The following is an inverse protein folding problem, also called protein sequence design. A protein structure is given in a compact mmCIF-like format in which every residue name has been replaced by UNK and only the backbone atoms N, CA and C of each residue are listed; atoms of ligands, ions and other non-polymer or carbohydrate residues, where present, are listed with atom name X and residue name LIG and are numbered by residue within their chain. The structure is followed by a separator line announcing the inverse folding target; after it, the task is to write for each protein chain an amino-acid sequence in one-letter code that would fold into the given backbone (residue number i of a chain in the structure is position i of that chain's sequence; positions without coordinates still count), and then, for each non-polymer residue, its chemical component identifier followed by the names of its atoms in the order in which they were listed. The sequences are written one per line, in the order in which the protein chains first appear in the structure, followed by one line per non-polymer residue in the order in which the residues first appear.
data_IF_154413476342
#
_entry.id   IF_154413476342
#
_cell.length_a   1.000
_cell.length_b   1.000
_cell.length_c   1.000
_cell.angle_alpha   90.00
_cell.angle_beta   90.00
_cell.angle_gamma   90.00
#
_symmetry.space_group_name_H-M   'P 1'
#
loop_
_entity.id
_entity.type
_entity.pdbx_description
1 polymer ?
#
# COMPACT_ATOMS: atom_id res chain seq x y z
N UNK A 1 -6.85 4.18 15.33
CA UNK A 1 -5.84 5.23 14.64
C UNK A 1 -6.31 6.30 15.30
N UNK A 2 -5.54 7.54 15.46
CA UNK A 2 -5.52 9.02 15.50
C UNK A 2 -5.97 9.34 14.57
N UNK A 3 -7.49 10.00 14.27
CA UNK A 3 -7.71 11.27 13.89
C UNK A 3 -6.84 12.61 13.51
N UNK A 4 -7.36 13.50 12.84
CA UNK A 4 -6.25 14.34 12.49
C UNK A 4 -7.11 15.65 13.57
N UNK A 5 -5.89 16.58 13.90
CA UNK A 5 -7.00 18.15 14.92
C UNK A 5 -7.92 18.62 14.43
N UNK A 6 -7.72 18.58 13.14
CA UNK A 6 -9.37 18.92 12.20
C UNK A 6 -10.64 17.92 12.45
N UNK A 7 -10.43 16.93 12.34
CA UNK A 7 -11.38 16.27 12.41
C UNK A 7 -12.02 15.58 13.96
N UNK A 8 -10.85 15.68 14.45
CA UNK A 8 -10.93 15.71 15.87
C UNK A 8 -12.09 16.92 16.35
N UNK A 9 -11.46 18.28 16.18
CA UNK A 9 -12.76 19.30 16.36
C UNK A 9 -13.45 19.51 15.77
N UNK A 10 -13.62 18.88 14.28
CA UNK A 10 -14.97 18.75 13.63
C UNK A 10 -16.47 17.29 14.49
N UNK A 11 -16.27 16.98 14.61
CA UNK A 11 -16.44 15.81 15.81
C UNK A 11 -17.27 16.83 17.18
N UNK A 12 -16.32 17.70 17.61
CA UNK A 12 -17.08 18.48 18.29
C UNK A 12 -18.24 19.49 18.28
N UNK A 13 -19.23 19.49 19.52
CA UNK A 13 -20.25 20.52 19.45
C UNK A 13 -20.14 21.73 18.86
N UNK A 14 -20.93 22.57 18.24
CA UNK A 14 -20.70 23.55 17.62
C UNK A 14 -20.33 24.97 18.70
N UNK A 15 -21.12 24.74 19.97
CA UNK A 15 -20.48 25.76 21.23
C UNK A 15 -19.03 25.74 21.20
N UNK A 16 -18.42 24.36 21.23
CA UNK A 16 -16.88 23.72 21.71
C UNK A 16 -15.99 24.35 20.43
N UNK A 17 -16.41 24.02 19.29
CA UNK A 17 -15.59 24.40 17.97
C UNK A 17 -15.64 26.09 18.27
N UNK A 18 -16.69 27.12 18.52
CA UNK A 18 -16.74 28.07 18.26
C UNK A 18 -15.66 28.88 19.47
N UNK A 19 -15.77 28.54 20.49
CA UNK A 19 -14.79 28.92 22.17
C UNK A 19 -13.38 28.02 21.36
N UNK A 20 -13.34 27.18 20.43
CA UNK A 20 -11.83 26.93 20.68
C UNK A 20 -11.11 28.21 19.31
N UNK A 21 -12.11 28.37 18.14
CA UNK A 21 -11.79 29.39 17.25
C UNK A 21 -12.19 31.09 17.52
N UNK A 22 -12.52 30.79 18.28
CA UNK A 22 -12.97 32.65 19.04
C UNK A 22 -11.75 33.31 18.93
N UNK A 23 -10.00 32.94 18.96
CA UNK A 23 -8.68 33.22 19.52
C UNK A 23 -8.82 34.02 17.61
N UNK A 24 -8.93 32.99 16.47
CA UNK A 24 -8.40 33.24 15.26
C UNK A 24 -8.84 34.14 14.77
N UNK A 25 -7.56 35.18 14.50
CA UNK A 25 -8.16 36.50 13.69
C UNK A 25 -7.81 35.51 12.19
N UNK A 26 -8.08 36.24 11.17
CA UNK A 26 -8.10 35.74 9.59
C UNK A 26 -6.63 35.23 9.46
N UNK A 27 -5.90 36.16 9.33
CA UNK A 27 -4.48 35.25 9.01
C UNK A 27 -4.15 34.23 10.05
N UNK A 28 -4.19 34.01 11.16
CA UNK A 28 -3.93 32.94 12.02
C UNK A 28 -5.24 31.73 11.47
N UNK A 29 -6.55 32.04 11.11
CA UNK A 29 -7.17 30.88 10.43
C UNK A 29 -6.70 30.32 8.92
N UNK A 30 -6.33 31.52 8.19
CA UNK A 30 -5.61 31.03 7.21
C UNK A 30 -4.15 30.08 7.21
N UNK A 31 -3.62 30.62 8.00
CA UNK A 31 -1.94 29.83 8.61
C UNK A 31 -2.03 28.34 8.87
N UNK A 32 -3.48 28.34 9.66
CA UNK A 32 -4.11 27.25 9.86
C UNK A 32 -4.39 26.20 9.31
N UNK A 33 -5.19 26.81 8.42
CA UNK A 33 -5.43 25.77 6.63
C UNK A 33 -4.67 25.16 6.54
N UNK A 34 -3.26 25.79 6.17
CA UNK A 34 -2.42 25.45 5.49
C UNK A 34 -1.31 24.69 6.63
N UNK A 35 -1.90 24.61 7.83
CA UNK A 35 -1.28 23.37 8.75
C UNK A 35 -1.16 22.11 8.89
N UNK A 36 -0.06 21.47 8.22
CA UNK A 36 -0.24 20.25 8.12
C UNK A 36 -0.16 19.20 9.12
N UNK A 37 0.10 19.70 10.49
CA UNK A 37 -0.20 18.98 11.73
C UNK A 37 -1.51 19.52 11.76
N UNK A 38 -2.24 20.23 11.31
CA UNK A 38 -3.84 20.58 11.95
C UNK A 38 -4.67 19.40 11.41
N UNK A 39 -4.26 19.19 9.64
CA UNK A 39 -5.07 18.70 8.55
C UNK A 39 -4.55 17.29 8.46
N UNK A 40 -3.61 16.30 8.38
CA UNK A 40 -2.99 15.16 8.21
C UNK A 40 -3.04 14.67 9.57
N UNK A 41 -3.25 13.32 9.32
CA UNK A 41 -3.28 12.26 10.39
C UNK A 41 -2.07 11.77 10.77
N UNK A 42 -1.60 11.41 11.62
CA UNK A 42 -0.50 10.69 12.07
C UNK A 42 0.15 9.71 11.21
N UNK A 43 -0.38 8.80 10.92
CA UNK A 43 -0.36 7.95 10.02
C UNK A 43 0.76 8.83 8.19
N UNK A 44 0.49 9.97 8.35
CA UNK A 44 0.78 11.17 7.22
C UNK A 44 1.75 11.65 7.56
N UNK A 45 2.37 11.49 8.50
CA UNK A 45 3.16 12.27 9.48
C UNK A 45 4.42 11.78 9.02
N UNK A 46 5.98 12.16 8.81
CA UNK A 46 7.18 11.86 8.78
C UNK A 46 7.45 11.53 9.99
N UNK A 47 8.15 10.13 10.28
CA UNK A 47 8.31 9.32 11.46
C UNK A 47 9.18 10.30 12.44
N UNK A 48 9.11 10.35 14.04
CA UNK A 48 10.15 10.51 14.82
C UNK A 48 11.44 9.70 15.06
N UNK A 49 12.41 10.94 15.26
CA UNK A 49 13.52 10.02 15.28
C UNK A 49 14.83 10.13 14.36
N UNK A 50 15.91 9.24 14.50
CA UNK A 50 16.56 8.59 12.99
C UNK A 50 16.09 7.74 12.13
N UNK A 51 16.08 8.56 10.85
CA UNK A 51 15.90 7.93 9.62
C UNK A 51 16.23 8.00 8.74
N UNK A 52 16.69 7.08 7.76
CA UNK A 52 17.13 7.30 6.61
C UNK A 52 16.23 7.98 5.44
N UNK A 53 14.97 6.87 5.35
CA UNK A 53 14.25 6.07 4.42
C UNK A 53 12.80 5.95 4.98
N UNK A 54 11.40 6.92 4.31
CA UNK A 54 10.31 6.85 4.93
C UNK A 54 9.37 5.65 3.82
N UNK A 55 8.85 5.01 4.57
CA UNK A 55 8.22 4.20 3.84
C UNK A 55 6.64 4.42 3.80
N UNK A 56 5.89 4.88 3.10
CA UNK A 56 4.86 5.55 2.84
C UNK A 56 4.23 4.30 2.12
N UNK A 57 3.62 3.19 2.34
CA UNK A 57 2.74 1.88 1.88
C UNK A 57 1.35 1.89 2.31
N UNK A 58 0.58 2.80 1.14
CA UNK A 58 -1.00 2.84 1.76
C UNK A 58 -2.19 2.79 0.60
N UNK A 59 -3.41 2.55 1.22
CA UNK A 59 -4.18 2.16 -0.27
C UNK A 59 -4.37 3.25 -1.32
N UNK A 60 -4.88 3.46 -2.01
CA UNK A 60 -5.60 4.45 -3.04
C UNK A 60 -6.41 5.47 -2.03
N UNK A 61 -5.95 6.87 -2.54
CA UNK A 61 -7.37 7.85 -1.58
C UNK A 61 -6.79 7.89 -0.40
N UNK A 62 -5.55 7.26 0.41
CA UNK A 62 -5.13 7.72 1.68
C UNK A 62 -4.61 8.99 1.93
N UNK A 63 -4.01 9.51 0.80
CA UNK A 63 -3.57 10.86 0.69
C UNK A 63 -1.86 10.89 0.48
N UNK A 64 -1.16 9.62 0.13
CA UNK A 64 0.34 9.62 0.17
C UNK A 64 0.35 10.91 -0.78
N UNK A 65 0.47 11.43 -1.48
CA UNK A 65 1.08 12.36 -2.51
C UNK A 65 1.01 13.76 -1.68
N UNK A 66 -0.13 13.68 -1.13
CA UNK A 66 -0.42 15.17 0.15
C UNK A 66 0.80 15.47 1.15
N UNK A 67 0.82 13.63 1.91
CA UNK A 67 2.29 13.82 2.86
C UNK A 67 3.56 14.08 2.40
N UNK A 68 3.48 13.82 0.66
CA UNK A 68 4.99 13.51 0.30
C UNK A 68 5.26 15.15 -0.13
N UNK A 69 4.09 15.61 -0.66
CA UNK A 69 4.18 17.14 -0.44
C UNK A 69 4.33 18.07 0.52
N UNK A 70 3.61 17.95 1.34
CA UNK A 70 3.52 18.47 2.79
C UNK A 70 5.00 18.48 3.41
N UNK A 71 5.77 16.97 3.04
CA UNK A 71 7.26 16.88 3.76
C UNK A 71 8.37 17.54 3.12
N UNK A 72 8.00 18.03 1.47
CA UNK A 72 8.59 18.44 1.33
C UNK A 72 8.62 19.77 1.33
N UNK A 73 7.60 20.28 1.56
CA UNK A 73 7.21 21.91 1.49
C UNK A 73 7.89 22.31 3.24
N UNK A 74 7.56 21.06 3.76
CA UNK A 74 8.18 21.58 5.34
C UNK A 74 9.33 21.94 5.56
N UNK A 75 10.09 21.05 4.85
CA UNK A 75 11.54 20.41 4.69
C UNK A 75 12.09 22.33 3.76
N UNK A 76 11.61 22.23 2.54
CA UNK A 76 11.69 23.64 1.60
C UNK A 76 11.40 25.16 2.51
N UNK A 77 10.23 25.48 3.03
CA UNK A 77 10.00 26.26 3.89
C UNK A 77 11.30 26.44 5.40
N UNK A 78 11.46 25.51 5.75
CA UNK A 78 12.46 25.29 7.11
C UNK A 78 13.95 25.61 6.57
N UNK A 79 14.52 25.23 5.69
CA UNK A 79 15.82 25.32 5.16
C UNK A 79 16.27 25.76 3.99
N UNK A 80 16.23 27.20 3.82
CA UNK A 80 16.75 27.77 2.37
C UNK A 80 17.72 27.09 1.29
N UNK A 81 18.66 25.73 2.29
CA UNK A 81 19.59 25.21 1.41
C UNK A 81 19.43 23.91 0.86
N UNK A 82 18.49 23.74 1.45
CA UNK A 82 18.19 22.03 0.81
C UNK A 82 17.98 22.35 -0.48
N UNK A 83 18.23 21.38 -0.93
CA UNK A 83 18.39 20.35 -2.28
C UNK A 83 17.72 19.46 -2.66
N UNK A 84 16.32 19.35 -3.27
CA UNK A 84 15.48 17.99 -3.30
C UNK A 84 15.27 17.49 -4.69
N UNK A 85 15.30 15.89 -4.60
CA UNK A 85 14.85 15.74 -5.44
C UNK A 85 13.63 15.00 -5.54
N UNK A 86 12.56 15.57 -6.81
CA UNK A 86 11.20 14.99 -7.08
C UNK A 86 11.49 13.88 -7.84
N UNK A 87 11.38 12.65 -7.72
CA UNK A 87 11.14 11.03 -8.66
C UNK A 87 9.61 10.84 -8.77
N UNK A 88 9.27 11.03 -9.95
CA UNK A 88 8.01 10.14 -10.29
C UNK A 88 8.55 9.20 -11.18
N UNK A 89 7.62 8.19 -11.87
CA UNK A 89 8.24 6.80 -12.87
C UNK A 89 8.23 7.44 -14.41
N UNK A 90 7.75 8.77 -14.36
CA UNK A 90 8.70 9.37 -15.25
C UNK A 90 8.21 10.95 -15.37
N UNK A 91 9.57 11.74 -15.86
CA UNK A 91 9.59 13.05 -15.67
C UNK A 91 8.02 14.00 -15.82
N UNK A 92 7.49 13.09 -16.92
CA UNK A 92 5.64 13.99 -17.06
C UNK A 92 4.68 13.84 -15.98
N UNK A 93 4.72 12.37 -15.02
CA UNK A 93 3.82 12.05 -14.25
C UNK A 93 4.54 13.10 -13.03
N UNK A 94 5.89 13.47 -12.51
CA UNK A 94 6.84 14.09 -11.55
C UNK A 94 6.02 15.54 -11.50
N UNK A 95 5.70 15.80 -13.11
CA UNK A 95 5.39 17.57 -13.01
C UNK A 95 3.84 17.33 -12.62
N UNK A 96 3.14 16.45 -13.66
CA UNK A 96 1.84 16.86 -13.24
C UNK A 96 1.03 15.90 -11.95
N UNK A 97 1.87 15.58 -11.47
CA UNK A 97 1.16 14.68 -9.85
C UNK A 97 1.97 15.66 -8.72
N UNK A 98 3.07 15.74 -8.93
CA UNK A 98 4.05 16.12 -7.54
C UNK A 98 3.93 17.86 -7.66
N UNK A 99 3.76 18.02 -8.96
CA UNK A 99 4.17 19.67 -8.80
C UNK A 99 2.36 20.59 -8.94
N UNK A 100 2.30 20.48 -10.20
CA UNK A 100 0.88 20.95 -10.57
C UNK A 100 -0.32 20.09 -10.13
N UNK A 101 -0.20 18.87 -9.87
CA UNK A 101 -1.51 18.52 -9.06
C UNK A 101 -2.63 18.70 -8.00
N UNK A 102 -3.33 18.37 -8.05
CA UNK A 102 -4.30 19.10 -6.83
C UNK A 102 -3.51 18.87 -5.52
N UNK A 103 -2.65 17.48 -5.39
CA UNK A 103 -1.68 17.58 -3.68
C UNK A 103 -0.39 17.64 -4.25
N UNK A 104 -0.32 18.11 -5.13
CA UNK A 104 1.41 18.35 -5.96
C UNK A 104 1.82 20.17 -4.85
N UNK A 105 2.66 20.53 -5.08
CA UNK A 105 3.61 21.46 -4.80
C UNK A 105 2.74 22.86 -4.85
N UNK A 106 2.65 23.02 -6.01
CA UNK A 106 1.84 24.36 -6.01
C UNK A 106 0.86 24.49 -5.52
N UNK A 107 -0.17 23.33 -5.41
CA UNK A 107 -1.57 23.79 -4.71
C UNK A 107 -1.40 23.46 -3.18
N UNK A 108 -0.48 22.65 -2.65
CA UNK A 108 -0.60 22.47 -1.13
C UNK A 108 0.42 23.89 -0.57
N UNK A 109 1.37 24.51 -1.33
CA UNK A 109 2.07 25.97 -0.48
C UNK A 109 0.98 26.97 -0.37
N UNK A 110 0.90 28.03 0.27
CA UNK A 110 0.40 29.14 1.01
C UNK A 110 0.90 29.97 -0.38
N UNK A 111 0.24 30.91 -0.54
CA UNK A 111 0.66 32.24 -1.16
C UNK A 111 1.73 32.65 -1.53
N UNK A 112 2.37 33.20 0.20
CA UNK A 112 3.47 33.71 0.75
C UNK A 112 4.61 33.28 0.70
N UNK A 113 4.80 31.38 0.62
CA UNK A 113 5.59 30.99 0.37
C UNK A 113 5.57 29.95 -0.60
N UNK A 114 5.09 29.95 -1.99
CA UNK A 114 4.64 29.56 -3.15
C UNK A 114 5.71 29.32 -3.77
N UNK A 115 6.45 28.18 -4.18
CA UNK A 115 8.02 28.19 -4.98
C UNK A 115 7.29 28.71 -6.26
N UNK A 116 8.57 29.10 -7.10
CA UNK A 116 8.49 29.37 -8.44
C UNK A 116 8.61 28.26 -9.12
N UNK A 117 7.98 27.49 -10.35
CA UNK A 117 8.25 26.91 -10.86
C UNK A 117 8.68 26.73 -12.43
N UNK A 118 9.72 26.50 -12.50
CA UNK A 118 10.73 26.80 -14.22
C UNK A 118 10.62 25.21 -14.39
N UNK A 119 9.74 24.93 -16.09
CA UNK A 119 9.75 23.64 -16.39
C UNK A 119 10.55 23.51 -17.30
N UNK A 120 10.80 24.42 -18.35
CA UNK A 120 12.48 24.08 -18.87
C UNK A 120 13.21 23.55 -18.48
N UNK A 121 13.22 23.90 -16.92
CA UNK A 121 14.78 23.83 -16.24
C UNK A 121 14.28 22.73 -14.94
N UNK A 122 13.23 21.97 -15.29
CA UNK A 122 12.72 21.32 -14.02
C UNK A 122 12.53 21.20 -12.71
N UNK A 123 12.42 22.55 -12.19
CA UNK A 123 13.10 23.01 -11.23
C UNK A 123 11.90 24.10 -10.67
N UNK A 124 11.65 23.69 -9.09
CA UNK A 124 11.12 24.56 -8.20
C UNK A 124 12.33 25.56 -7.26
N UNK A 125 11.81 26.54 -7.09
CA UNK A 125 12.67 27.44 -5.96
C UNK A 125 11.56 28.47 -5.05
N UNK A 126 11.93 28.09 -3.91
CA UNK A 126 11.28 28.57 -2.92
C UNK A 126 11.50 30.41 -2.79
N UNK A 127 10.83 31.09 -2.22
CA UNK A 127 11.71 32.51 -1.80
C UNK A 127 12.39 33.05 -0.74
N UNK A 128 12.83 31.72 -0.03
CA UNK A 128 14.31 31.80 0.57
C UNK A 128 15.27 30.43 0.10
N UNK A 129 14.95 30.01 -0.79
CA UNK A 129 16.31 29.75 -1.50
C UNK A 129 16.55 28.13 -2.03
N UNK A 130 15.52 27.33 -1.56
CA UNK A 130 15.08 26.26 -0.95
C UNK A 130 14.98 25.73 -2.53
N UNK A 131 15.61 24.45 -3.16
CA UNK A 131 14.77 24.24 -4.51
C UNK A 131 15.04 22.75 -4.26
N UNK A 132 13.91 22.46 -5.45
CA UNK A 132 13.46 20.96 -6.01
C UNK A 132 13.54 21.14 -7.42
N UNK A 133 14.01 19.91 -7.87
CA UNK A 133 13.61 19.37 -9.11
C UNK A 133 13.85 17.95 -9.90
N UNK A 134 12.98 17.66 -10.73
CA UNK A 134 12.77 16.87 -11.19
C UNK A 134 13.00 15.87 -11.61
N UNK A 135 12.64 14.69 -11.69
CA UNK A 135 13.33 13.64 -12.38
C UNK A 135 12.40 12.43 -12.63
N UNK A 136 12.87 11.76 -13.77
CA UNK A 136 11.82 10.37 -14.01
C UNK A 136 12.62 9.01 -14.00
N UNK A 137 12.11 7.85 -13.05
CA UNK A 137 12.89 6.65 -13.03
C UNK A 137 12.80 5.75 -14.22
N UNK A 138 11.94 6.46 -15.23
CA UNK A 138 12.08 5.91 -16.67
C UNK A 138 13.62 6.16 -17.06
N UNK A 139 14.56 7.27 -16.90
CA UNK A 139 15.78 7.36 -17.34
C UNK A 139 16.72 7.91 -15.99
N UNK A 140 17.12 6.26 -15.24
CA UNK A 140 17.84 6.40 -14.07
C UNK A 140 18.94 7.16 -14.26
N UNK A 141 19.76 7.27 -15.34
CA UNK A 141 20.85 7.93 -15.93
C UNK A 141 20.88 9.54 -15.07
N UNK A 142 19.70 9.87 -15.65
CA UNK A 142 19.09 11.28 -15.23
C UNK A 142 19.69 11.91 -13.62
N UNK A 143 19.72 11.00 -12.64
CA UNK A 143 20.12 10.87 -11.51
C UNK A 143 21.53 10.93 -11.08
N UNK A 144 22.07 10.93 -12.25
CA UNK A 144 23.39 10.96 -12.15
C UNK A 144 24.61 11.90 -12.03
N UNK A 145 24.83 12.65 -10.86
CA UNK A 145 25.57 13.73 -11.31
C UNK A 145 25.33 14.65 -10.07
N UNK A 146 23.88 15.01 -10.20
CA UNK A 146 23.18 15.63 -9.24
C UNK A 146 23.39 15.52 -7.68
N UNK A 147 22.88 16.39 -6.73
CA UNK A 147 23.11 16.18 -5.16
C UNK A 147 22.46 16.47 -4.45
N UNK A 148 21.60 15.87 -3.46
CA UNK A 148 20.54 16.05 -2.60
C UNK A 148 20.45 15.69 -1.38
N UNK A 149 19.88 17.17 -0.58
CA UNK A 149 19.40 16.76 0.74
C UNK A 149 18.24 15.97 1.21
N UNK A 150 17.46 15.70 0.36
CA UNK A 150 16.18 14.98 0.72
C UNK A 150 15.56 15.16 -0.59
N UNK A 151 14.89 13.63 -0.53
CA UNK A 151 14.06 13.11 -1.58
C UNK A 151 12.76 12.70 -1.80
N UNK A 152 12.24 12.70 -2.92
CA UNK A 152 10.72 12.22 -2.57
C UNK A 152 10.50 11.42 -3.95
N UNK A 153 10.28 9.85 -3.67
CA UNK A 153 10.16 9.18 -4.70
C UNK A 153 9.13 8.73 -4.92
N UNK A 154 7.81 9.29 -5.67
CA UNK A 154 6.52 8.84 -5.41
C UNK A 154 6.08 7.77 -6.83
N UNK A 155 4.79 7.05 -6.20
CA UNK A 155 4.62 5.43 -6.75
C UNK A 155 6.02 4.93 -6.97
N UNK A 156 6.75 4.35 -6.27
CA UNK A 156 7.97 3.43 -6.44
C UNK A 156 7.73 1.99 -7.29
N UNK A 157 6.03 1.95 -6.63
CA UNK A 157 5.97 0.49 -7.48
C UNK A 157 5.60 0.21 -8.91
N UNK A 158 5.65 1.27 -9.26
CA UNK A 158 5.60 1.44 -11.12
C UNK A 158 6.81 1.89 -11.75
N UNK A 159 7.65 2.06 -10.68
CA UNK A 159 9.47 2.67 -11.55
C UNK A 159 9.50 1.57 -12.90
N UNK A 160 9.87 1.74 -14.16
CA UNK A 160 10.23 0.81 -14.98
C UNK A 160 11.47 0.36 -15.05
N UNK A 161 12.35 1.48 -14.27
CA UNK A 161 13.55 1.34 -13.74
C UNK A 161 14.03 1.44 -12.33
N UNK A 162 13.13 0.71 -11.17
CA UNK A 162 13.07 0.89 -10.14
C UNK A 162 14.23 0.92 -9.67
N UNK A 163 15.23 -0.50 -9.90
CA UNK A 163 16.20 -0.23 -8.32
C UNK A 163 17.28 0.39 -9.15
N UNK A 164 17.36 0.83 -10.26
CA UNK A 164 18.79 1.38 -11.04
C UNK A 164 18.28 2.78 -10.74
N UNK A 165 17.09 3.31 -10.79
CA UNK A 165 16.89 4.72 -10.35
C UNK A 165 16.98 5.16 -8.78
N UNK A 166 16.95 3.97 -8.20
CA UNK A 166 16.78 4.42 -6.62
C UNK A 166 17.85 4.18 -6.12
N UNK A 167 18.94 3.54 -6.78
CA UNK A 167 20.29 3.27 -6.40
C UNK A 167 21.38 4.97 -6.75
N UNK A 168 20.52 5.13 -8.21
CA UNK A 168 21.14 6.55 -8.51
C UNK A 168 20.95 7.50 -7.00
N UNK A 169 19.28 7.59 -6.84
CA UNK A 169 19.06 8.56 -6.00
C UNK A 169 19.87 8.74 -4.99
N UNK A 170 19.79 7.06 -4.14
CA UNK A 170 20.64 7.44 -3.04
C UNK A 170 21.87 7.33 -3.08
N UNK A 171 22.75 7.24 -3.71
CA UNK A 171 24.15 7.62 -4.44
C UNK A 171 24.08 9.39 -4.12
N UNK A 172 22.96 10.17 -4.52
CA UNK A 172 22.89 11.90 -5.21
C UNK A 172 22.84 12.49 -3.41
N UNK A 173 22.32 11.08 -2.65
CA UNK A 173 21.92 12.08 -1.33
C UNK A 173 22.86 12.06 -0.27
N UNK A 174 23.31 13.03 -0.34
CA UNK A 174 25.51 13.54 0.56
C UNK A 174 25.03 14.79 0.57
N UNK A 175 23.92 15.09 0.55
CA UNK A 175 24.11 17.07 1.14
C UNK A 175 23.52 16.77 2.82
N UNK A 176 24.13 18.12 3.21
CA UNK A 176 23.44 18.31 4.64
C UNK A 176 24.22 17.42 6.09
N UNK A 177 23.62 17.00 6.99
CA UNK A 177 24.09 16.52 8.04
C UNK A 177 23.36 14.63 8.02
N UNK A 178 22.41 14.73 7.68
CA UNK A 178 21.10 13.18 8.02
C UNK A 178 20.19 13.13 6.67
N UNK A 179 21.09 12.98 5.20
CA UNK A 179 19.93 13.37 3.96
C UNK A 179 19.31 12.20 4.25
N UNK A 180 17.42 12.65 3.60
CA UNK A 180 16.32 11.77 3.96
C UNK A 180 15.05 11.60 2.81
N UNK A 181 15.22 10.16 2.65
CA UNK A 181 14.37 10.54 1.85
C UNK A 181 13.08 9.86 2.13
N UNK A 182 11.38 10.25 1.28
CA UNK A 182 10.53 9.95 1.23
C UNK A 182 9.90 9.23 0.73
N UNK A 183 9.48 7.60 0.42
CA UNK A 183 8.93 6.73 -1.12
C UNK A 183 7.83 6.51 -0.32
N UNK A 184 6.84 7.23 -1.49
CA UNK A 184 5.48 7.15 -1.70
C UNK A 184 4.98 5.72 -2.60
N UNK A 185 3.77 4.75 -2.07
CA UNK A 185 3.54 3.39 -3.08
C UNK A 185 2.17 3.26 -2.28
N UNK A 186 1.41 2.29 -3.27
CA UNK A 186 0.47 1.94 -3.31
C UNK A 186 1.19 0.35 -3.22
N UNK A 187 1.17 -0.49 -2.32
CA UNK A 187 1.86 -1.85 -2.14
C UNK A 187 2.07 -2.47 -3.86
N UNK A 188 3.06 -2.86 -4.65
CA UNK A 188 2.96 -4.25 -5.37
C UNK A 188 4.54 -4.77 -5.20
N UNK A 189 4.34 -5.87 -5.10
CA UNK A 189 5.28 -7.01 -4.81
C UNK A 189 6.67 -7.37 -5.85
N UNK A 190 6.91 -5.79 -6.50
CA UNK A 190 8.18 -5.90 -6.69
C UNK A 190 8.99 -5.46 -6.24
N UNK A 191 10.59 -5.98 -6.61
CA UNK A 191 12.11 -6.09 -6.47
C UNK A 191 12.36 -4.83 -5.24
N UNK A 192 12.30 -3.98 -5.23
CA UNK A 192 12.54 -1.92 -4.78
C UNK A 192 11.32 -2.35 -3.66
N UNK A 193 10.27 -2.45 -3.96
CA UNK A 193 9.39 -2.30 -2.28
C UNK A 193 9.43 -3.62 -2.00
N UNK A 194 9.60 -4.67 -2.05
CA UNK A 194 10.38 -5.94 -1.40
C UNK A 194 11.16 -5.83 -0.55
N UNK A 195 12.57 -4.80 -1.07
CA UNK A 195 13.88 -4.67 -1.04
C UNK A 195 13.54 -3.37 0.37
N UNK A 196 12.88 -2.31 0.32
CA UNK A 196 12.43 -1.69 1.16
C UNK A 196 11.85 -1.85 2.33
N UNK A 197 10.80 -2.35 2.50
CA UNK A 197 10.21 -3.08 3.43
C UNK A 197 10.69 -4.69 4.07
N UNK A 198 11.80 -5.17 3.56
CA UNK A 198 12.70 -5.81 4.04
C UNK A 198 13.56 -5.40 4.74
N UNK A 199 14.12 -3.64 5.04
CA UNK A 199 14.91 -3.30 5.70
C UNK A 199 14.36 -2.17 6.99
N UNK A 200 12.96 -2.65 7.20
CA UNK A 200 11.93 -2.06 7.93
C UNK A 200 12.62 -2.24 9.51
N UNK A 201 12.97 -0.73 10.50
CA UNK A 201 14.17 -0.87 11.72
C UNK A 201 15.09 -0.84 11.26
N UNK A 202 15.96 -0.90 9.91
CA UNK A 202 17.37 -0.86 9.54
C UNK A 202 17.92 0.02 9.03
N UNK A 203 17.27 1.71 9.43
CA UNK A 203 16.76 3.06 8.57
C UNK A 203 16.05 3.21 8.02
N UNK A 204 15.26 2.09 7.34
CA UNK A 204 13.68 2.32 6.91
C UNK A 204 12.77 1.98 8.12
N UNK A 205 12.03 3.43 8.16
CA UNK A 205 10.22 3.54 8.73
C UNK A 205 9.06 3.15 7.90
N UNK A 206 8.74 2.17 7.93
CA UNK A 206 7.51 2.21 7.17
C UNK A 206 5.86 2.46 7.82
N UNK A 207 5.64 3.72 7.12
CA UNK A 207 4.16 3.37 7.96
C UNK A 207 3.04 3.05 6.65
N UNK A 208 1.80 2.49 6.99
CA UNK A 208 0.63 1.88 6.77
C UNK A 208 -0.34 2.72 6.72
N UNK A 209 -1.42 2.28 5.98
CA UNK A 209 -2.86 3.20 5.85
C UNK A 209 -3.87 2.49 4.94
N UNK A 210 -5.41 2.27 5.09
CA UNK A 210 -6.34 1.98 4.61
C UNK A 210 -6.98 3.29 4.01
N UNK A 211 -7.52 3.17 2.52
CA UNK A 211 -8.38 4.13 2.44
C UNK A 211 -9.44 4.74 2.84
N UNK A 212 -10.44 3.73 3.71
CA UNK A 212 -11.45 3.89 4.47
C UNK A 212 -10.59 4.85 5.65
N UNK A 213 -9.54 4.80 6.18
CA UNK A 213 -8.89 5.64 7.56
C UNK A 213 -9.37 6.79 6.22
N UNK A 214 -9.16 7.30 5.40
CA UNK A 214 -9.01 8.59 4.63
C UNK A 214 -10.83 8.98 4.24
N UNK A 215 -11.46 8.47 4.90
CA UNK A 215 -12.47 9.27 4.31
C UNK A 215 -13.24 10.69 4.51
N UNK A 216 -12.78 11.11 5.86
CA UNK A 216 -13.42 12.49 5.71
C UNK A 216 -12.82 13.20 4.69
N UNK A 217 -11.63 12.54 3.90
CA UNK A 217 -11.47 13.71 2.18
C UNK A 217 -11.74 13.13 1.40
N UNK A 218 -12.05 11.58 1.10
CA UNK A 218 -13.09 11.45 0.08
C UNK A 218 -14.39 11.55 -0.80
N UNK A 219 -14.70 11.46 -1.55
CA UNK A 219 -15.74 12.07 -1.72
C UNK A 219 -16.88 10.65 -0.98
N UNK A 220 -18.45 11.61 -0.62
CA UNK A 220 -19.13 10.98 -0.19
C UNK A 220 -19.66 9.33 -0.91
N UNK A 221 -19.63 8.54 -0.04
CA UNK A 221 -20.10 7.42 -0.88
C UNK A 221 -19.04 6.65 -1.28
N UNK A 222 -17.73 7.34 -1.51
CA UNK A 222 -16.60 6.51 -1.94
C UNK A 222 -16.26 5.35 -1.72
N UNK A 223 -15.88 5.15 0.10
CA UNK A 223 -15.58 4.50 0.60
C UNK A 223 -16.83 2.93 0.42
N UNK A 224 -17.57 2.85 0.62
CA UNK A 224 -18.92 2.41 0.62
C UNK A 224 -19.11 1.45 -0.65
N UNK A 225 -18.71 2.80 -1.95
CA UNK A 225 -18.52 1.67 -3.05
C UNK A 225 -17.32 0.90 -3.48
N UNK A 226 -16.02 1.32 -3.17
CA UNK A 226 -15.37 0.35 -3.41
C UNK A 226 -15.17 -0.87 -2.44
N UNK A 227 -15.51 -0.31 -1.22
CA UNK A 227 -15.67 -1.62 -0.43
C UNK A 227 -16.68 -2.92 -1.34
N UNK A 228 -17.71 -2.56 -1.27
CA UNK A 228 -19.13 -3.07 -2.10
C UNK A 228 -18.20 -3.59 -3.36
N UNK A 229 -17.61 -3.05 -3.92
CA UNK A 229 -17.24 -4.06 -5.11
C UNK A 229 -15.61 -4.43 -5.03
N UNK A 230 -14.73 -4.18 -4.48
CA UNK A 230 -13.63 -4.34 -4.06
C UNK A 230 -12.93 -5.39 -2.54
N UNK A 231 -13.87 -5.26 -1.68
CA UNK A 231 -13.97 -5.42 -0.33
C UNK A 231 -13.43 -6.76 0.00
N UNK A 232 -12.96 -7.41 0.63
CA UNK A 232 -13.06 -8.61 0.89
C UNK A 232 -12.09 -9.77 -0.11
N UNK A 233 -11.78 -8.64 -1.49
CA UNK A 233 -10.90 -9.37 -2.67
C UNK A 233 -9.14 -9.05 -2.33
N UNK A 234 -8.37 -10.23 -2.95
CA UNK A 234 -7.16 -9.36 -3.07
C UNK A 234 -6.69 -8.20 -3.39
N UNK A 235 -7.21 -7.93 -4.19
CA UNK A 235 -7.30 -6.43 -5.36
C UNK A 235 -7.62 -5.31 -3.72
N UNK A 236 -8.84 -5.53 -3.56
CA UNK A 236 -9.31 -4.58 -2.49
C UNK A 236 -7.99 -4.67 -0.92
N UNK A 237 -7.82 -5.78 -0.86
CA UNK A 237 -6.55 -5.52 -0.01
C UNK A 237 -5.11 -4.85 0.07
N UNK A 238 -4.64 -4.74 -1.32
CA UNK A 238 -3.54 -4.46 -1.83
C UNK A 238 -3.88 -2.95 -2.17
N UNK A 239 -4.70 -2.75 -2.82
CA UNK A 239 -5.25 -1.32 -3.92
C UNK A 239 -6.00 -0.20 -2.78
N UNK A 240 -6.65 -0.85 -1.76
CA UNK A 240 -7.52 -0.22 -0.44
C UNK A 240 -6.83 -0.17 1.03
N UNK A 241 -6.66 -1.87 1.41
CA UNK A 241 -5.68 -1.66 2.65
C UNK A 241 -4.67 -1.49 2.91
N UNK A 242 -3.92 -1.18 1.42
CA UNK A 242 -2.27 -1.64 1.72
C UNK A 242 -1.37 -2.34 2.22
N UNK A 243 -1.88 -3.09 1.66
CA UNK A 243 -1.44 -4.59 2.42
C UNK A 243 -0.24 -5.01 0.80
N UNK A 244 1.04 -5.14 1.58
CA UNK A 244 1.76 -5.95 0.91
C UNK A 244 2.12 -7.56 0.69
N UNK A 245 0.81 -7.83 -0.49
CA UNK A 245 0.99 -9.29 -0.73
C UNK A 245 1.69 -9.98 -1.22
N UNK A 246 2.10 -10.91 -1.05
CA UNK A 246 3.64 -11.64 -1.58
C UNK A 246 2.68 -12.51 -2.53
N UNK A 247 3.52 -12.62 -3.70
CA UNK A 247 3.09 -13.55 -4.47
C UNK A 247 4.22 -14.45 -4.89
N UNK A 248 4.04 -15.96 -4.90
CA UNK A 248 5.90 -16.98 -5.66
C UNK A 248 5.61 -16.60 -7.01
N UNK A 249 6.70 -15.63 -7.43
CA UNK A 249 6.23 -15.84 -9.36
C UNK A 249 7.09 -17.37 -9.17
N UNK A 250 5.38 -17.41 -10.87
CA UNK A 250 5.45 -19.03 -11.29
C UNK A 250 4.47 -19.24 -10.89
N UNK A 251 3.67 -19.18 -9.64
CA UNK A 251 2.91 -19.82 -9.01
C UNK A 251 1.82 -20.50 -10.39
N UNK A 252 1.95 -21.79 -10.00
CA UNK A 252 1.08 -22.71 -11.02
C UNK A 252 -0.88 -22.30 -10.89
N UNK A 253 -1.08 -22.65 -8.89
CA UNK A 253 -2.06 -22.27 -8.86
C UNK A 253 -2.19 -20.48 -7.46
N UNK A 254 -2.15 -19.91 -8.08
CA UNK A 254 -2.54 -18.41 -7.35
C UNK A 254 -3.58 -18.26 -6.73
N UNK A 255 -3.66 -17.79 -5.22
CA UNK A 255 -4.10 -17.27 -4.38
C UNK A 255 -5.97 -17.11 -4.65
N UNK A 256 -5.74 -15.89 -5.79
CA UNK A 256 -6.90 -14.98 -6.79
C UNK A 256 -7.79 -16.76 -7.33
N UNK A 257 -6.54 -17.10 -7.92
CA UNK A 257 -7.56 -18.11 -8.37
C UNK A 257 -8.17 -19.01 -7.66
N UNK A 258 -7.88 -19.52 -6.55
CA UNK A 258 -8.27 -20.55 -5.69
C UNK A 258 -9.66 -19.85 -5.17
N UNK A 259 -10.09 -18.62 -4.33
CA UNK A 259 -10.64 -17.58 -4.46
C UNK A 259 -11.83 -17.90 -5.31
N UNK A 260 -11.38 -17.51 -6.91
CA UNK A 260 -12.53 -17.24 -7.89
C UNK A 260 -13.04 -18.04 -7.98
N UNK A 261 -12.93 -19.73 -7.23
CA UNK A 261 -13.16 -21.33 -8.05
C UNK A 261 -13.80 -21.32 -6.20
N UNK A 262 -13.92 -20.58 -5.28
CA UNK A 262 -14.47 -21.12 -4.32
C UNK A 262 -15.91 -20.76 -4.47
N UNK A 263 -16.42 -22.11 -3.71
CA UNK A 263 -18.01 -21.85 -4.13
C UNK A 263 -18.47 -22.30 -2.46
N UNK A 264 -19.90 -22.02 -2.00
CA UNK A 264 -20.63 -21.84 -0.80
C UNK A 264 -21.53 -23.58 -0.44
N UNK A 265 -21.81 -23.56 -1.82
CA UNK A 265 -22.51 -25.09 -2.54
C UNK A 265 -22.08 -25.18 -3.11
N UNK A 266 -21.83 -26.82 -3.77
CA UNK A 266 -22.03 -27.13 -5.39
C UNK A 266 -22.83 -27.16 -6.11
N UNK A 267 -22.95 -25.89 -7.13
CA UNK A 267 -24.14 -25.44 -8.07
C UNK A 267 -25.16 -26.71 -8.07
N UNK A 268 -26.83 -26.25 -8.23
CA UNK A 268 -27.33 -27.27 -8.37
C UNK A 268 -27.85 -28.34 -7.49
N UNK A 269 -28.27 -27.23 -6.12
CA UNK A 269 -28.47 -27.85 -4.76
C UNK A 269 -29.66 -27.61 -4.57
N UNK A 270 -30.91 -27.33 -4.98
CA UNK A 270 -31.97 -26.88 -4.51
C UNK A 270 -33.20 -27.75 -5.24
N UNK A 271 -33.83 -29.07 -4.94
CA UNK A 271 -34.20 -29.60 -5.62
C UNK A 271 -34.60 -31.09 -5.34
N UNK A 272 -34.03 -32.08 -5.81
CA UNK A 272 -33.77 -33.41 -6.47
C UNK A 272 -32.19 -34.23 -6.50
N UNK A 273 -31.95 -35.10 -5.78
CA UNK A 273 -30.50 -36.26 -6.08
C UNK A 273 -29.43 -35.99 -5.97
N UNK A 274 -28.77 -36.74 -5.19
CA UNK A 274 -27.01 -36.64 -5.15
C UNK A 274 -26.30 -35.82 -6.26
N UNK A 275 -25.93 -34.30 -5.86
CA UNK A 275 -25.58 -33.68 -6.53
C UNK A 275 -23.55 -34.10 -7.32
N UNK A 276 -23.46 -35.08 -6.71
CA UNK A 276 -21.89 -35.35 -7.16
C UNK A 276 -21.93 -37.17 -8.17
N UNK A 277 -21.89 -37.06 -9.01
CA UNK A 277 -21.57 -38.34 -10.36
C UNK A 277 -20.70 -39.01 -9.75
N UNK A 278 -19.82 -38.79 -9.53
CA UNK A 278 -18.65 -39.53 -8.31
C UNK A 278 -17.43 -38.78 -7.38
N UNK A 279 -17.28 -39.53 -6.58
CA UNK A 279 -16.27 -38.84 -5.23
C UNK A 279 -15.24 -39.55 -5.40
N UNK A 280 -14.23 -39.19 -5.38
CA UNK A 280 -12.36 -39.14 -4.72
C UNK A 280 -12.22 -38.78 -3.99
N UNK A 281 -11.65 -40.11 -3.15
CA UNK A 281 -10.07 -39.44 -1.97
C UNK A 281 -8.89 -39.24 -2.95
N UNK A 282 -8.56 -37.66 -2.89
CA UNK A 282 -6.49 -37.88 -2.91
C UNK A 282 -5.90 -38.00 -1.84
N UNK A 283 -4.87 -38.80 -1.58
CA UNK A 283 -4.03 -38.99 -0.85
C UNK A 283 -2.74 -38.25 -1.01
N UNK A 284 -2.23 -37.93 -0.22
CA UNK A 284 -0.61 -37.66 -0.29
C UNK A 284 0.41 -37.96 0.54
N UNK A 285 0.62 -39.09 0.98
CA UNK A 285 1.27 -39.18 2.49
C UNK A 285 2.83 -38.93 2.65
N UNK A 286 2.96 -38.02 3.81
CA UNK A 286 4.20 -37.43 3.54
C UNK A 286 5.45 -39.07 3.63
N UNK A 287 6.67 -38.74 3.44
CA UNK A 287 7.94 -39.35 3.06
C UNK A 287 8.79 -39.62 4.58
N UNK A 288 8.83 -38.98 5.40
CA UNK A 288 9.40 -39.43 6.66
C UNK A 288 8.37 -39.53 8.20
N UNK A 289 8.97 -40.27 9.19
CA UNK A 289 8.12 -40.34 10.26
C UNK A 289 8.13 -38.64 11.15
N UNK A 290 8.69 -37.88 10.60
CA UNK A 290 8.98 -36.61 11.18
C UNK A 290 8.27 -35.83 9.96
N UNK A 291 7.74 -35.79 9.23
CA UNK A 291 7.26 -35.48 8.40
C UNK A 291 6.18 -34.63 8.19
N UNK A 292 5.30 -33.99 7.53
CA UNK A 292 4.74 -32.54 7.43
C UNK A 292 3.20 -33.40 6.92
N UNK A 293 2.10 -32.80 7.30
CA UNK A 293 0.78 -33.81 7.22
C UNK A 293 0.39 -34.21 6.20
N UNK A 294 -0.11 -35.56 6.61
CA UNK A 294 -0.81 -36.15 5.61
C UNK A 294 -1.59 -35.67 4.53
N UNK A 295 -1.67 -35.48 3.51
CA UNK A 295 -2.79 -34.46 2.64
C UNK A 295 -3.91 -35.42 2.45
N UNK A 296 -5.09 -35.18 2.85
CA UNK A 296 -6.37 -35.75 2.17
C UNK A 296 -7.59 -35.32 1.82
N UNK A 297 -8.01 -34.89 0.76
CA UNK A 297 -8.94 -34.22 0.07
C UNK A 297 -10.10 -34.98 -0.58
N UNK A 298 -11.08 -34.82 -0.19
CA UNK A 298 -12.35 -35.55 -0.59
C UNK A 298 -13.15 -34.56 -1.44
N UNK A 299 -12.88 -35.14 -3.08
CA UNK A 299 -13.34 -34.17 -4.18
C UNK A 299 -14.87 -35.07 -5.13
N UNK A 300 -15.61 -34.14 -5.08
CA UNK A 300 -16.70 -34.75 -6.07
C UNK A 300 -16.48 -34.43 -7.42
N UNK A 301 -17.24 -35.29 -8.59
CA UNK A 301 -17.76 -34.44 -10.07
C UNK A 301 -18.95 -33.82 -9.69
N UNK A 302 -18.97 -32.66 -9.79
CA UNK A 302 -20.09 -31.46 -10.20
C UNK A 302 -20.88 -32.33 -11.90
N UNK A 303 -22.44 -32.13 -11.73
CA UNK A 303 -22.89 -32.68 -13.15
C UNK A 303 -22.38 -31.44 -14.38
N UNK A 304 -21.89 -30.18 -13.55
CA UNK A 304 -21.49 -29.21 -14.51
C UNK A 304 -20.07 -29.96 -15.15
N UNK A 305 -19.32 -30.99 -14.86
CA UNK A 305 -18.06 -31.28 -14.99
C UNK A 305 -17.22 -30.87 -14.70
N UNK A 306 -17.32 -29.85 -13.11
CA UNK A 306 -16.11 -29.44 -12.77
C UNK A 306 -15.84 -30.58 -11.25
N UNK A 307 -14.34 -30.61 -10.83
CA UNK A 307 -14.77 -31.01 -9.59
C UNK A 307 -14.54 -29.73 -8.38
N UNK A 308 -15.26 -30.48 -7.41
CA UNK A 308 -15.61 -29.57 -6.45
C UNK A 308 -14.40 -30.42 -4.83
N UNK A 309 -13.93 -29.93 -4.66
CA UNK A 309 -13.11 -30.35 -2.77
C UNK A 309 -14.37 -29.64 -1.79
N UNK A 310 -14.47 -31.15 -1.47
CA UNK A 310 -16.06 -31.19 -0.30
C UNK A 310 -15.10 -31.54 1.06
N UNK A 311 -14.50 -32.24 1.14
CA UNK A 311 -14.06 -32.00 2.78
C UNK A 311 -12.05 -31.82 2.33
N UNK A 312 -11.64 -31.84 3.77
CA UNK A 312 -10.44 -32.02 3.83
C UNK A 312 -10.09 -32.51 5.20
N UNK A 313 -9.58 -34.18 4.82
CA UNK A 313 -9.33 -34.48 6.04
C UNK A 313 -7.92 -34.96 6.52
N UNK A 314 -7.21 -34.16 5.93
CA UNK A 314 -5.92 -34.56 6.59
C UNK A 314 -5.22 -34.54 7.58
N UNK A 315 -4.62 -35.53 8.41
CA UNK A 315 -3.71 -35.16 9.72
C UNK A 315 -2.39 -35.09 9.65
N UNK A 316 -2.04 -34.44 10.52
CA UNK A 316 -0.76 -34.38 11.47
C UNK A 316 0.22 -35.82 12.31
N UNK A 317 1.92 -35.72 12.08
CA UNK A 317 1.88 -36.46 12.77
C UNK A 317 1.62 -37.98 13.65
N UNK A 318 0.85 -38.59 12.34
CA UNK A 318 0.52 -39.88 11.96
C UNK A 318 1.27 -41.08 11.67
N UNK A 319 1.40 -41.94 12.08
CA UNK A 319 2.00 -42.86 11.29
C UNK A 319 0.88 -43.90 10.33
N UNK A 320 1.72 -44.61 9.26
CA UNK A 320 0.50 -44.89 8.58
C UNK A 320 -0.31 -45.46 8.88
N UNK A 321 -0.86 -46.49 9.66
CA UNK A 321 -1.52 -47.10 9.79
C UNK A 321 -2.83 -45.33 10.67
N UNK A 322 -2.44 -44.58 11.10
CA UNK A 322 -3.48 -43.53 11.18
C UNK A 322 -4.02 -42.80 10.53
N UNK A 323 -3.13 -42.72 9.27
CA UNK A 323 -3.40 -41.25 8.46
C UNK A 323 -4.36 -42.61 7.09
N UNK A 324 -4.04 -43.84 7.34
CA UNK A 324 -4.56 -44.98 6.48
C UNK A 324 -6.16 -45.20 7.09
N UNK A 325 -6.21 -44.61 8.43
CA UNK A 325 -7.69 -44.82 9.48
C UNK A 325 -8.49 -43.49 8.55
N UNK A 326 -7.56 -42.55 8.59
CA UNK A 326 -8.41 -41.29 8.39
C UNK A 326 -8.77 -41.04 6.96
N UNK A 327 -8.36 -41.91 5.79
CA UNK A 327 -8.46 -42.27 4.19
C UNK A 327 -9.67 -43.01 4.62
N UNK A 328 -10.08 -44.23 5.28
CA UNK A 328 -11.19 -45.05 5.32
C UNK A 328 -12.25 -44.33 6.13
N UNK A 329 -12.14 -43.63 6.96
CA UNK A 329 -13.09 -42.89 7.90
C UNK A 329 -13.54 -41.60 6.68
N UNK A 330 -13.06 -40.98 5.91
CA UNK A 330 -13.82 -40.12 4.99
C UNK A 330 -14.33 -40.95 3.82
N UNK A 331 -13.58 -42.14 3.41
CA UNK A 331 -14.13 -42.87 1.98
C UNK A 331 -15.46 -43.23 2.92
N UNK A 332 -16.18 -43.49 3.99
CA UNK A 332 -17.09 -43.49 4.80
C UNK A 332 -18.34 -43.05 4.98
N UNK A 333 -17.75 -41.72 5.45
CA UNK A 333 -18.22 -40.37 5.81
C UNK A 333 -18.83 -39.82 4.34
N UNK A 334 -18.31 -39.68 3.04
CA UNK A 334 -18.61 -39.16 1.74
C UNK A 334 -18.94 -40.47 1.01
N UNK A 335 -18.91 -41.13 0.84
CA UNK A 335 -19.69 -42.81 0.43
C UNK A 335 -18.77 -42.55 -0.72
N UNK A 336 -17.47 -42.76 -0.57
CA UNK A 336 -16.17 -42.55 -1.89
C UNK A 336 -16.29 -43.42 -2.75
N UNK A 337 -16.00 -43.23 -3.95
CA UNK A 337 -16.05 -44.21 -5.18
C UNK A 337 -14.54 -45.05 -5.26
N UNK A 338 -13.52 -44.11 -4.86
CA UNK A 338 -12.52 -44.08 -5.31
C UNK A 338 -11.68 -43.62 -4.32
#
# INVERSE_FOLDING_TARGET
MRVSDMEWMAGRPARERLRLLKGLDAASAQALAYHWEWTGRAAQMAPEGDWRIWLLMAGRGFGKTRAGAEWVRAIAEGDGSARIALVGATLGEARSVMVEGPSGLLSVAPWWCRPAFAPALRRLVWPNGASAMLFGAADPESLRGPQFSHGWADEIAKWPGGEAAWDNLMMGMRLGRAPRVVATTTPRPVSLVRRLAAQEGAGVVVKRGRTAENAAHLAEGFVEAMERDYGGTRLGRQELDGELIGEIEGALWTRDLIERCRVRHVPGGAGDGALLSRVVIGVDPPASAHGDACGIVVVGLGRDGRAYVIADASVSGQRPEGWARAVAAAALVHDADR
#
